data_IF_420099469461
#
_entry.id   IF_420099469461
#
_cell.length_a   1.000
_cell.length_b   1.000
_cell.length_c   1.000
_cell.angle_alpha   90.00
_cell.angle_beta   90.00
_cell.angle_gamma   90.00
#
_symmetry.space_group_name_H-M   'P 1'
#
loop_
_entity.id
_entity.type
_entity.pdbx_description
1 polymer ?
#
# COMPACT_ATOMS: atom_id res chain seq x y z
N UNK A 1 -9.06 -21.13 -2.60
CA UNK A 1 -8.52 -20.39 -2.04
C UNK A 1 -7.35 -20.14 -3.29
N UNK A 2 -7.38 -19.18 -3.58
CA UNK A 2 -5.59 -18.64 -4.33
C UNK A 2 -5.08 -18.46 -3.33
N UNK A 3 -3.46 -18.98 -3.73
CA UNK A 3 -2.21 -19.22 -2.49
C UNK A 3 -2.17 -18.00 -2.94
N UNK A 4 -1.43 -17.20 -1.80
CA UNK A 4 -0.72 -15.37 -1.96
C UNK A 4 0.49 -16.25 -2.24
N UNK A 5 1.30 -16.13 -3.52
CA UNK A 5 2.73 -16.47 -3.46
C UNK A 5 3.15 -14.94 -3.24
N UNK A 6 4.75 -14.98 -3.75
CA UNK A 6 5.88 -13.88 -3.10
C UNK A 6 4.97 -12.63 -4.71
N UNK A 7 5.02 -13.34 -5.86
CA UNK A 7 4.76 -12.06 -6.62
C UNK A 7 3.60 -11.60 -6.99
N UNK A 8 2.48 -12.12 -6.72
CA UNK A 8 1.17 -11.45 -6.01
C UNK A 8 1.27 -10.97 -5.07
N UNK A 9 2.06 -11.17 -4.25
CA UNK A 9 2.54 -10.15 -2.77
C UNK A 9 3.19 -9.03 -3.22
N UNK A 10 4.08 -8.83 -3.84
CA UNK A 10 4.79 -7.55 -5.01
C UNK A 10 4.01 -6.89 -5.88
N UNK A 11 2.98 -7.27 -6.30
CA UNK A 11 1.76 -7.04 -7.16
C UNK A 11 1.33 -5.96 -6.73
N UNK A 12 0.61 -6.55 -5.65
CA UNK A 12 -0.84 -5.70 -4.53
C UNK A 12 -0.20 -5.35 -3.51
N UNK A 13 1.55 -5.19 -3.29
CA UNK A 13 1.87 -4.26 -2.54
C UNK A 13 2.06 -2.91 -3.20
N UNK A 14 2.94 -3.22 -4.44
CA UNK A 14 2.67 -2.07 -5.22
C UNK A 14 1.75 -1.43 -4.96
N UNK A 15 0.17 -2.18 -5.92
CA UNK A 15 -0.99 -1.50 -6.27
C UNK A 15 -1.16 -0.69 -4.98
N UNK A 16 -1.78 -0.86 -3.85
CA UNK A 16 -1.75 -0.97 -2.93
C UNK A 16 -1.28 0.88 -2.51
N UNK A 17 0.25 0.58 -2.61
CA UNK A 17 0.64 1.84 -2.40
C UNK A 17 0.92 2.68 -3.61
N UNK A 18 0.14 2.23 -4.29
CA UNK A 18 0.18 3.62 -5.82
C UNK A 18 -0.92 4.28 -5.59
N UNK A 19 -2.15 3.08 -5.13
CA UNK A 19 -3.54 3.69 -4.73
C UNK A 19 -3.50 5.00 -3.53
N UNK A 20 -2.64 4.14 -2.70
CA UNK A 20 -2.29 5.73 -1.51
C UNK A 20 -1.87 6.49 -1.84
N UNK A 21 -0.90 6.62 -2.49
CA UNK A 21 -0.21 7.94 -2.71
C UNK A 21 -1.31 8.79 -3.91
N UNK A 22 -1.78 8.31 -4.30
CA UNK A 22 -2.88 9.19 -5.52
C UNK A 22 -3.81 9.91 -4.32
N UNK A 23 -4.51 8.91 -3.56
CA UNK A 23 -5.46 9.19 -2.68
C UNK A 23 -4.63 10.37 -1.80
N UNK A 24 -3.52 10.36 -1.10
CA UNK A 24 -2.98 11.34 -0.43
C UNK A 24 -2.87 12.71 -1.03
N UNK A 25 -2.16 12.53 -2.53
CA UNK A 25 -2.54 13.55 -3.33
C UNK A 25 -3.47 14.35 -3.87
N UNK A 26 -4.71 13.66 -3.82
CA UNK A 26 -5.88 13.71 -4.36
C UNK A 26 -7.54 13.68 -3.60
N UNK A 27 -8.12 13.58 -2.94
CA UNK A 27 -9.23 12.96 -2.42
C UNK A 27 -10.28 12.04 -2.96
N UNK A 28 -10.39 12.64 -4.90
CA UNK A 28 -11.08 11.52 -5.33
C UNK A 28 -10.46 10.39 -5.56
N UNK A 29 -9.34 10.47 -5.14
CA UNK A 29 -8.43 8.70 -5.22
C UNK A 29 -9.24 7.84 -4.06
N UNK A 30 -9.96 8.28 -3.49
CA UNK A 30 -10.86 7.18 -2.35
C UNK A 30 -11.55 6.24 -3.25
N UNK A 31 -11.55 6.34 -4.31
CA UNK A 31 -12.24 4.99 -4.70
C UNK A 31 -11.20 4.51 -5.56
N UNK A 32 -10.10 4.90 -6.07
CA UNK A 32 -9.37 3.79 -6.98
C UNK A 32 -8.40 2.90 -5.54
N UNK A 33 -8.46 3.75 -4.60
CA UNK A 33 -8.32 2.82 -3.19
C UNK A 33 -8.79 1.45 -2.81
N UNK A 34 -10.50 2.25 -2.72
CA UNK A 34 -11.71 0.91 -2.73
C UNK A 34 -11.30 -0.05 -3.81
N UNK A 35 -11.34 0.41 -4.96
CA UNK A 35 -10.99 -0.41 -5.91
C UNK A 35 -10.05 -1.83 -6.01
N UNK A 36 -8.89 -0.77 -5.62
CA UNK A 36 -7.50 -1.90 -5.48
C UNK A 36 -7.99 -2.99 -4.35
N UNK A 37 -7.99 -2.17 -2.97
CA UNK A 37 -8.72 -3.26 -2.36
C UNK A 37 -9.30 -4.49 -2.34
N UNK A 38 -10.87 -4.17 -3.07
CA UNK A 38 -11.61 -5.01 -3.87
C UNK A 38 -10.71 -5.64 -4.82
N UNK A 39 -10.16 -5.43 -6.14
CA UNK A 39 -9.29 -6.23 -6.49
C UNK A 39 -8.68 -7.56 -5.86
N UNK A 40 -7.91 -7.13 -4.52
CA UNK A 40 -7.22 -7.87 -3.92
C UNK A 40 -7.71 -8.81 -3.46
N UNK A 41 -8.97 -8.39 -2.20
CA UNK A 41 -10.42 -9.46 -1.74
C UNK A 41 -10.49 -10.28 -3.12
N UNK A 42 -11.11 -9.70 -4.65
CA UNK A 42 -11.66 -11.05 -5.33
C UNK A 42 -9.75 -11.91 -5.58
N UNK A 43 -8.77 -11.54 -5.47
CA UNK A 43 -7.87 -12.27 -5.63
C UNK A 43 -7.83 -13.28 -4.51
N UNK A 44 -8.08 -12.96 -2.95
CA UNK A 44 -7.42 -13.80 -2.09
C UNK A 44 -8.93 -15.04 -2.17
N UNK A 45 -10.16 -14.39 -2.11
CA UNK A 45 -11.26 -15.51 -2.46
C UNK A 45 -11.09 -16.09 -3.55
N UNK A 46 -10.77 -16.10 -5.03
CA UNK A 46 -11.13 -16.49 -6.13
C UNK A 46 -12.19 -16.17 -6.66
N UNK A 47 -13.24 -14.80 -6.27
CA UNK A 47 -14.58 -14.80 -7.09
C UNK A 47 -14.60 -13.44 -6.60
N UNK A 48 -15.32 -13.05 -7.18
CA UNK A 48 -15.98 -11.66 -7.21
C UNK A 48 -16.92 -11.90 -5.66
N UNK A 49 -17.17 -10.82 -4.91
CA UNK A 49 -17.66 -10.45 -4.06
C UNK A 49 -18.94 -9.61 -3.74
N UNK A 50 -20.24 -9.40 -3.37
CA UNK A 50 -21.48 -7.79 -3.27
C UNK A 50 -19.97 -7.23 -2.01
N UNK A 51 -19.70 -6.37 -2.42
CA UNK A 51 -18.99 -5.26 -1.82
C UNK A 51 -17.39 -6.15 -0.62
N UNK A 52 -17.32 -4.82 0.16
CA UNK A 52 -15.87 -4.97 1.12
C UNK A 52 -16.52 -6.01 1.99
N UNK A 53 -17.36 -6.58 2.59
CA UNK A 53 -18.08 -6.88 3.91
C UNK A 53 -17.59 -8.75 2.94
N UNK A 54 -17.82 -8.95 1.85
CA UNK A 54 -17.54 -10.08 1.47
C UNK A 54 -16.09 -10.86 1.99
N UNK A 55 -15.19 -9.87 1.66
CA UNK A 55 -14.05 -10.03 1.86
C UNK A 55 -13.07 -9.79 3.41
N UNK A 56 -14.27 -9.37 4.15
CA UNK A 56 -13.36 -9.13 5.50
C UNK A 56 -12.69 -10.54 6.43
N UNK A 57 -13.05 -11.83 5.94
CA UNK A 57 -12.84 -12.85 7.01
C UNK A 57 -11.23 -13.25 6.03
N UNK A 58 -10.89 -13.30 4.48
CA UNK A 58 -9.44 -13.09 4.07
C UNK A 58 -8.79 -11.60 4.68
N UNK A 59 -9.20 -10.62 4.03
CA UNK A 59 -8.34 -9.23 4.64
C UNK A 59 -8.18 -9.38 6.34
N UNK A 60 -9.08 -10.23 6.66
CA UNK A 60 -8.95 -10.17 8.61
C UNK A 60 -7.52 -10.97 9.02
N UNK A 61 -7.47 -12.54 7.73
CA UNK A 61 -6.27 -13.53 7.68
C UNK A 61 -5.29 -12.76 7.61
N UNK A 62 -4.73 -12.10 6.23
CA UNK A 62 -4.04 -11.31 5.72
C UNK A 62 -3.47 -10.31 6.85
N UNK A 63 -4.25 -9.25 7.51
CA UNK A 63 -3.95 -8.13 7.77
C UNK A 63 -3.17 -8.66 10.07
N UNK A 64 -3.72 -9.56 10.03
CA UNK A 64 -3.77 -9.94 11.65
C UNK A 64 -2.63 -10.95 11.80
N UNK A 65 -2.32 -12.18 10.77
CA UNK A 65 -1.79 -13.30 10.95
C UNK A 65 -2.05 -13.29 12.19
N UNK A 66 -0.81 -13.89 12.94
CA UNK A 66 -1.09 -14.74 14.53
C UNK A 66 -1.12 -13.17 15.74
N UNK A 67 -1.39 -12.47 15.33
CA UNK A 67 -1.37 -11.19 16.62
C UNK A 67 -2.73 -10.85 17.18
N UNK A 68 -2.41 -10.82 18.46
CA UNK A 68 -3.81 -10.66 18.93
C UNK A 68 -3.82 -8.82 19.09
N UNK A 69 -3.04 -7.73 19.05
CA UNK A 69 -2.77 -6.87 19.25
C UNK A 69 -3.68 -5.75 18.12
N UNK A 70 -3.71 -6.59 16.73
CA UNK A 70 -4.15 -5.63 15.75
C UNK A 70 -5.69 -5.98 15.53
N UNK A 71 -6.27 -6.82 15.91
CA UNK A 71 -7.55 -7.49 16.07
C UNK A 71 -8.88 -6.45 15.91
N UNK A 72 -9.01 -5.18 17.27
CA UNK A 72 -9.51 -4.34 17.21
C UNK A 72 -9.53 -3.28 16.59
N UNK A 73 -7.96 -3.17 16.03
CA UNK A 73 -8.23 -1.83 15.59
C UNK A 73 -8.33 -2.01 14.08
N UNK A 74 -8.37 -3.34 13.71
CA UNK A 74 -8.66 -4.16 12.10
C UNK A 74 -10.36 -3.86 12.39
N UNK A 75 -11.01 -4.37 13.24
CA UNK A 75 -12.44 -4.17 13.00
C UNK A 75 -12.65 -2.74 12.56
N UNK A 76 -12.58 -2.13 13.95
CA UNK A 76 -12.68 -0.79 13.71
C UNK A 76 -12.70 -0.28 12.10
N UNK A 77 -11.30 0.11 11.68
CA UNK A 77 -11.05 0.49 10.53
C UNK A 77 -11.88 -0.01 9.47
N UNK A 78 -11.92 -1.91 9.18
CA UNK A 78 -12.63 -1.94 8.52
C UNK A 78 -14.02 -1.19 8.23
N UNK A 79 -14.66 -1.44 9.38
CA UNK A 79 -16.41 -1.32 9.39
C UNK A 79 -16.25 0.50 9.46
N UNK A 80 -15.23 1.51 9.51
CA UNK A 80 -15.51 2.48 9.12
C UNK A 80 -15.28 2.16 7.69
N UNK A 81 -14.27 2.10 7.19
CA UNK A 81 -13.91 2.03 5.71
C UNK A 81 -15.37 1.53 4.83
N UNK A 82 -16.22 0.24 5.21
CA UNK A 82 -16.65 -0.05 4.67
C UNK A 82 -18.41 0.66 4.41
N UNK A 83 -18.66 1.35 5.62
CA UNK A 83 -19.53 2.33 6.09
C UNK A 83 -19.37 3.89 4.78
N UNK A 84 -17.82 4.25 4.78
CA UNK A 84 -17.36 5.32 4.33
C UNK A 84 -17.75 5.58 2.68
N UNK A 85 -17.42 4.39 2.38
CA UNK A 85 -17.56 3.40 0.98
C UNK A 85 -18.66 3.30 0.64
N UNK A 86 -19.87 2.64 1.05
CA UNK A 86 -21.50 2.83 1.20
C UNK A 86 -21.54 4.22 0.82
N UNK A 87 -21.91 5.10 1.59
CA UNK A 87 -22.11 6.37 1.81
C UNK A 87 -21.90 6.95 0.68
N UNK A 88 -20.06 7.09 0.13
CA UNK A 88 -19.71 7.25 -0.70
C UNK A 88 -20.30 7.00 -2.11
N UNK A 89 -20.64 5.94 -2.24
CA UNK A 89 -21.15 5.68 -3.26
C UNK A 89 -22.92 5.89 -3.36
N UNK A 90 -23.72 5.63 -2.45
CA UNK A 90 -25.00 5.57 -2.32
C UNK A 90 -25.49 7.75 -2.13
N UNK A 91 -24.52 8.05 -1.19
CA UNK A 91 -25.23 9.68 -1.43
C UNK A 91 -24.09 10.57 -1.63
N UNK A 92 -22.86 10.43 -2.57
CA UNK A 92 -21.96 11.04 -2.98
C UNK A 92 -21.13 12.05 -2.32
N UNK A 93 -21.31 11.17 -0.99
CA UNK A 93 -20.70 12.46 0.60
C UNK A 93 -19.15 12.02 0.30
N UNK A 94 -17.77 12.62 0.29
CA UNK A 94 -16.86 12.92 -0.15
C UNK A 94 -16.58 13.00 1.57
N UNK A 95 -16.15 12.41 2.36
CA UNK A 95 -15.35 13.10 3.86
C UNK A 95 -14.19 13.01 3.07
N UNK A 96 -13.12 13.91 3.78
CA UNK A 96 -11.39 13.69 4.01
C UNK A 96 -11.32 12.72 5.14
N UNK A 97 -11.69 12.61 5.99
CA UNK A 97 -11.50 11.00 6.62
C UNK A 97 -11.09 9.74 6.38
N UNK A 98 -12.68 9.81 5.13
CA UNK A 98 -12.26 8.84 3.87
C UNK A 98 -11.53 8.18 3.21
N UNK A 99 -10.58 9.26 3.12
CA UNK A 99 -9.14 9.04 2.50
C UNK A 99 -8.22 8.38 3.34
N UNK A 100 -8.19 8.94 4.85
CA UNK A 100 -7.09 8.56 6.05
C UNK A 100 -7.86 7.13 6.25
N UNK A 101 -8.65 6.58 6.31
CA UNK A 101 -9.78 5.53 6.52
C UNK A 101 -9.00 4.01 5.78
N UNK A 102 -8.99 4.88 4.31
CA UNK A 102 -8.18 4.07 3.02
C UNK A 102 -6.83 3.68 3.56
N UNK A 103 -6.05 4.87 3.91
CA UNK A 103 -4.50 4.68 4.01
C UNK A 103 -4.32 3.79 5.32
N UNK A 104 -4.94 4.24 6.19
CA UNK A 104 -4.93 3.23 7.13
C UNK A 104 -5.02 1.57 7.58
N UNK A 105 -6.08 1.60 6.57
CA UNK A 105 -6.56 0.33 5.99
C UNK A 105 -5.57 -0.67 4.60
N UNK A 106 -5.06 0.34 4.42
CA UNK A 106 -3.96 -0.03 3.12
C UNK A 106 -2.68 -0.51 3.76
N UNK A 107 -2.33 0.38 5.32
CA UNK A 107 -1.52 0.16 5.75
C UNK A 107 -1.09 -1.26 6.35
N UNK A 108 -2.12 -1.68 6.91
CA UNK A 108 -2.93 -3.08 7.82
C UNK A 108 -2.96 -4.35 6.65
N UNK A 109 -2.81 -3.82 5.59
CA UNK A 109 -2.79 -5.28 4.07
C UNK A 109 -1.57 -5.27 3.78
N UNK A 110 -0.83 -4.00 3.21
CA UNK A 110 0.77 -3.62 3.08
C UNK A 110 1.13 -4.38 4.37
N UNK A 111 1.47 -4.59 5.93
CA UNK A 111 2.14 -4.86 6.40
C UNK A 111 1.88 -6.88 6.27
N UNK A 112 0.88 -7.24 6.17
CA UNK A 112 0.22 -8.58 5.88
C UNK A 112 1.00 -9.05 4.76
N UNK A 113 1.25 -8.40 3.27
CA UNK A 113 1.32 -8.82 2.41
C UNK A 113 2.93 -9.13 2.40
N UNK A 114 3.24 -7.69 3.33
CA UNK A 114 4.64 -8.18 3.47
C UNK A 114 5.63 -9.51 3.95
N UNK A 115 5.00 -9.85 5.34
CA UNK A 115 4.98 -11.09 6.15
C UNK A 115 4.85 -12.28 5.30
N UNK A 116 4.33 -12.78 4.13
CA UNK A 116 4.12 -13.52 3.25
C UNK A 116 5.62 -13.28 2.30
N UNK A 117 6.28 -12.73 2.84
CA UNK A 117 7.86 -12.48 1.87
C UNK A 117 8.99 -13.39 2.84
N UNK A 118 9.64 -13.91 2.57
CA UNK A 118 10.40 -14.96 3.63
C UNK A 118 11.83 -14.21 3.72
N UNK A 119 11.98 -13.45 3.08
CA UNK A 119 13.82 -12.60 2.59
C UNK A 119 13.86 -11.16 2.65
N UNK A 120 14.57 -10.60 2.92
CA UNK A 120 14.88 -8.86 2.74
C UNK A 120 14.95 -8.62 1.73
N UNK A 121 15.77 -9.97 0.89
CA UNK A 121 16.18 -9.68 -0.45
C UNK A 121 15.18 -9.45 -1.58
N UNK A 122 13.83 -9.86 -1.18
CA UNK A 122 12.86 -9.02 -1.30
C UNK A 122 12.10 -7.89 -1.76
N UNK A 123 12.59 -7.00 -0.96
CA UNK A 123 12.27 -5.46 -0.23
C UNK A 123 13.67 -4.92 -1.07
N UNK A 124 14.92 -5.43 -1.61
CA UNK A 124 16.27 -5.04 -1.63
C UNK A 124 15.83 -4.63 -3.29
N UNK A 125 15.75 -3.02 -3.56
CA UNK A 125 15.92 -2.89 -4.87
C UNK A 125 17.32 -3.25 -5.69
N UNK A 126 17.50 -4.04 -6.55
CA UNK A 126 18.23 -4.48 -7.02
C UNK A 126 19.34 -3.18 -8.05
N UNK A 127 18.20 -1.97 -8.25
CA UNK A 127 18.97 -1.23 -9.32
C UNK A 127 18.11 -0.18 -8.63
N UNK A 128 18.66 0.36 -7.60
CA UNK A 128 18.16 1.98 -6.81
C UNK A 128 18.45 3.04 -7.39
N UNK A 129 17.50 3.68 -7.76
CA UNK A 129 18.43 5.10 -8.65
C UNK A 129 19.30 5.73 -7.56
N UNK A 130 20.37 6.41 -8.47
CA UNK A 130 21.08 7.20 -7.34
C UNK A 130 21.74 8.19 -7.98
N UNK A 131 21.75 9.03 -6.71
CA UNK A 131 22.19 10.70 -7.31
C UNK A 131 23.82 10.78 -7.85
N UNK A 132 24.24 10.55 -8.97
CA UNK A 132 25.74 11.04 -9.54
C UNK A 132 26.29 12.21 -8.88
N UNK A 133 27.11 11.76 -8.35
CA UNK A 133 28.23 13.19 -8.09
C UNK A 133 28.41 14.63 -8.68
N UNK A 134 27.81 14.17 -10.22
CA UNK A 134 28.03 15.34 -10.94
C UNK A 134 26.66 16.67 -10.84
N UNK A 135 25.47 15.39 -10.55
CA UNK A 135 23.83 15.88 -10.33
C UNK A 135 23.68 17.31 -9.45
N UNK A 136 23.38 18.38 -10.14
CA UNK A 136 23.07 19.58 -9.51
C UNK A 136 21.98 18.86 -8.16
N UNK A 137 21.71 19.79 -7.20
CA UNK A 137 21.03 19.95 -6.04
C UNK A 137 19.95 19.92 -6.48
N UNK A 138 19.12 20.82 -7.92
CA UNK A 138 17.94 21.04 -8.30
C UNK A 138 17.61 19.52 -9.13
N UNK A 139 18.56 18.87 -9.85
CA UNK A 139 17.96 17.62 -10.36
C UNK A 139 17.74 16.24 -9.34
N UNK A 140 18.68 16.66 -8.26
CA UNK A 140 18.36 15.36 -7.15
C UNK A 140 16.97 15.79 -6.43
N UNK A 141 16.77 17.21 -6.26
CA UNK A 141 15.35 17.49 -5.55
C UNK A 141 14.68 17.07 -6.93
N UNK A 142 14.58 16.91 -8.01
CA UNK A 142 13.37 16.49 -8.95
C UNK A 142 13.35 15.18 -9.23
N UNK A 143 14.36 14.55 -8.79
CA UNK A 143 14.38 13.25 -9.03
C UNK A 143 13.39 12.34 -7.86
N UNK A 144 14.05 13.47 -6.62
CA UNK A 144 13.23 12.42 -4.90
C UNK A 144 11.77 13.07 -5.02
N UNK A 145 11.47 13.96 -5.89
CA UNK A 145 9.77 14.88 -6.08
C UNK A 145 9.18 13.65 -7.13
N UNK A 146 9.57 13.44 -8.38
CA UNK A 146 9.39 12.09 -9.37
C UNK A 146 9.38 10.91 -8.81
N UNK A 147 9.71 10.13 -7.85
CA UNK A 147 9.60 8.78 -7.56
C UNK A 147 9.18 8.96 -5.44
N UNK A 148 8.65 9.85 -5.04
CA UNK A 148 8.53 9.74 -3.76
C UNK A 148 9.46 9.77 -3.30
N UNK A 149 10.39 10.42 -2.97
CA UNK A 149 11.92 9.22 -2.24
C UNK A 149 12.21 10.76 -1.00
N UNK A 150 12.31 10.19 0.18
CA UNK A 150 12.86 10.95 1.02
C UNK A 150 14.42 11.13 1.28
N UNK A 151 15.16 10.34 0.75
CA UNK A 151 16.42 9.98 0.51
C UNK A 151 16.96 9.36 -1.03
N UNK A 152 17.84 9.87 -1.07
CA UNK A 152 18.35 9.66 -2.60
C UNK A 152 19.63 8.84 -2.57
N UNK A 153 20.57 7.40 -2.20
CA UNK A 153 21.85 7.21 -1.91
C UNK A 153 22.59 7.49 -3.01
N UNK A 154 24.19 8.31 -2.24
CA UNK A 154 24.97 8.33 -3.61
C UNK A 154 26.38 7.35 -3.65
N UNK A 155 26.60 6.83 -4.47
CA UNK A 155 28.04 5.87 -4.96
C UNK A 155 28.80 7.05 -4.95
N UNK A 156 29.53 6.76 -3.77
CA UNK A 156 31.04 7.62 -3.68
C UNK A 156 32.25 6.37 -4.56
N UNK A 157 33.01 6.90 -4.56
CA UNK A 157 34.38 6.63 -5.67
C UNK A 157 35.31 5.64 -5.15
N UNK A 158 35.26 5.66 -4.05
CA UNK A 158 36.31 4.88 -3.10
C UNK A 158 35.70 3.50 -2.71
N UNK A 159 34.59 2.96 -3.29
CA UNK A 159 33.63 1.49 -3.21
C UNK A 159 33.18 1.08 -2.13
N UNK A 160 31.76 1.35 -2.09
CA UNK A 160 31.04 0.85 -1.31
C UNK A 160 30.33 1.39 0.00
N UNK A 161 31.05 2.47 0.32
CA UNK A 161 30.11 3.35 1.53
C UNK A 161 29.00 4.24 0.99
N UNK A 162 27.77 3.98 1.04
CA UNK A 162 26.56 4.59 1.19
C UNK A 162 26.67 6.03 2.17
N UNK A 163 26.35 6.73 1.71
CA UNK A 163 26.14 8.46 2.17
C UNK A 163 24.45 8.68 2.36
N UNK A 164 23.69 8.48 3.17
CA UNK A 164 21.94 8.86 2.81
C UNK A 164 22.14 10.54 3.42
#
# INVERSE_FOLDING_TARGET
>A
MTQLDIDASKYYLSELRNARSLALANAEGFFEVCQTIERLGKFLVGKKLNGLSGYYCEFRKLAIGNSSDVKDAFYVIFHRLKNARNDAVHEGAFARNATLLCVEFCDLLESGLMRNMDSVDQYIISSPILAKLFYSIGEIRRLMLIHGFSYLPVKLSDGFTWKL
#
